data_IF_739528082496
#
_entry.id   IF_739528082496
#
_cell.length_a   1.000
_cell.length_b   1.000
_cell.length_c   1.000
_cell.angle_alpha   90.00
_cell.angle_beta   90.00
_cell.angle_gamma   90.00
#
_symmetry.space_group_name_H-M   'P 1'
#
loop_
_entity.id
_entity.type
_entity.pdbx_description
1 polymer ?
#
# COMPACT_ATOMS: atom_id res chain seq x y z
N UNK A 1 -1.67 -4.74 -17.51
CA UNK A 1 -1.58 -3.22 -17.51
C UNK A 1 -2.24 -3.79 -15.93
N UNK A 2 -0.66 -2.77 -14.80
CA UNK A 2 -0.89 -2.49 -13.75
C UNK A 2 -2.30 -1.25 -12.94
N UNK A 3 -2.99 -1.70 -12.44
CA UNK A 3 -3.71 -0.75 -12.14
C UNK A 3 -3.27 0.29 -10.67
N UNK A 4 -3.48 1.21 -10.43
CA UNK A 4 -3.12 1.82 -9.00
C UNK A 4 -5.07 2.50 -8.25
N UNK A 5 -4.89 2.95 -7.55
CA UNK A 5 -6.26 3.43 -6.73
C UNK A 5 -5.43 3.53 -5.10
N UNK A 6 -6.31 4.90 -4.66
CA UNK A 6 -5.59 5.69 -3.94
C UNK A 6 -5.91 4.73 -2.83
N UNK A 7 -5.42 4.86 -1.79
CA UNK A 7 -5.25 3.82 -0.06
C UNK A 7 -6.56 4.75 0.21
N UNK A 8 -7.51 4.47 0.79
CA UNK A 8 -9.02 5.26 1.73
C UNK A 8 -8.13 5.34 3.27
N UNK A 9 -7.03 4.97 3.67
CA UNK A 9 -6.84 5.06 4.98
C UNK A 9 -5.94 6.07 4.46
N UNK A 10 -5.45 6.51 3.48
CA UNK A 10 -3.86 7.07 3.55
C UNK A 10 -3.96 7.60 2.10
N UNK A 11 -4.69 8.79 1.59
CA UNK A 11 -5.07 8.84 0.53
C UNK A 11 -3.31 9.72 -0.31
N UNK A 12 -2.45 9.57 0.55
CA UNK A 12 -1.44 10.21 0.35
C UNK A 12 -0.47 9.11 -0.48
N UNK A 13 -0.75 8.07 -0.87
CA UNK A 13 -0.53 7.02 -0.94
C UNK A 13 -1.36 6.04 -2.27
N UNK A 14 -0.60 5.35 -3.39
CA UNK A 14 -1.68 4.66 -4.13
C UNK A 14 -0.71 2.95 -3.88
N UNK A 15 -1.99 2.20 -3.69
CA UNK A 15 -1.91 0.51 -4.08
C UNK A 15 -1.48 0.14 -5.68
N UNK A 16 -1.01 -0.76 -6.09
CA UNK A 16 -1.13 -1.10 -7.29
C UNK A 16 -1.97 -2.52 -7.07
N UNK A 17 -2.53 -3.45 -7.83
CA UNK A 17 -3.18 -4.64 -8.27
C UNK A 17 -2.11 -5.42 -8.30
N UNK A 18 -0.46 -5.09 -8.50
CA UNK A 18 0.31 -6.10 -8.45
C UNK A 18 1.17 -6.02 -6.96
N UNK A 19 0.38 -5.37 -5.67
CA UNK A 19 1.15 -5.09 -5.27
C UNK A 19 2.22 -4.60 -5.05
N UNK A 20 2.53 -3.35 -5.83
CA UNK A 20 3.34 -1.77 -5.16
C UNK A 20 2.45 -0.68 -4.88
N UNK A 21 3.16 -0.09 -3.79
CA UNK A 21 3.19 1.11 -3.35
C UNK A 21 3.69 2.31 -3.80
N UNK A 22 2.87 3.09 -3.77
CA UNK A 22 3.64 4.61 -4.59
C UNK A 22 2.79 5.29 -3.60
N UNK A 23 4.08 6.39 -3.11
CA UNK A 23 4.55 7.81 -2.64
C UNK A 23 4.12 8.92 -3.30
N UNK A 24 3.06 10.21 -2.28
CA UNK A 24 2.81 10.88 -3.58
C UNK A 24 3.53 12.61 -1.76
N UNK A 25 3.96 11.74 -1.15
CA UNK A 25 4.36 12.46 0.39
C UNK A 25 5.40 13.61 -0.36
N UNK A 26 6.07 12.98 -0.97
CA UNK A 26 7.72 13.95 -1.45
C UNK A 26 7.58 15.08 -2.57
N UNK A 27 8.07 15.66 -3.13
CA UNK A 27 8.08 16.53 -3.96
C UNK A 27 8.20 15.55 -5.55
N UNK A 28 8.65 14.07 -5.63
CA UNK A 28 8.57 13.21 -6.64
C UNK A 28 8.09 11.91 -5.99
N UNK A 29 7.50 11.27 -7.01
CA UNK A 29 6.42 9.77 -6.84
C UNK A 29 7.62 9.03 -6.38
N UNK A 30 7.35 8.34 -5.37
CA UNK A 30 8.44 6.91 -4.81
C UNK A 30 7.55 5.57 -4.68
N UNK A 31 8.44 4.82 -5.18
CA UNK A 31 7.63 3.50 -4.91
C UNK A 31 8.36 3.01 -3.62
N UNK A 32 7.58 2.58 -2.95
CA UNK A 32 8.19 2.39 -1.30
C UNK A 32 8.41 0.30 -2.08
N UNK A 33 9.35 0.10 -0.89
CA UNK A 33 9.92 -1.18 -0.79
C UNK A 33 8.78 -1.97 0.29
N UNK A 34 8.19 -3.10 0.04
CA UNK A 34 7.42 -4.05 0.75
C UNK A 34 8.48 -4.88 1.52
N UNK A 35 7.88 -5.43 2.86
CA UNK A 35 8.67 -6.41 3.33
C UNK A 35 7.77 -7.48 3.64
N UNK A 36 8.65 -8.61 3.65
CA UNK A 36 8.15 -10.31 3.50
C UNK A 36 8.30 -10.34 5.13
N UNK A 37 7.59 -10.30 6.18
CA UNK A 37 7.31 -10.91 7.62
C UNK A 37 7.78 -12.62 7.19
N UNK A 38 7.96 -13.02 8.67
CA UNK A 38 8.14 -14.42 8.56
C UNK A 38 7.22 -15.38 8.44
N UNK A 39 6.12 -14.82 8.47
CA UNK A 39 4.70 -15.64 8.45
C UNK A 39 4.54 -15.82 6.65
N UNK A 40 5.45 -14.82 5.65
CA UNK A 40 5.35 -15.19 4.65
C UNK A 40 4.28 -13.80 4.05
N UNK A 41 3.84 -13.09 4.79
CA UNK A 41 2.61 -12.32 4.13
C UNK A 41 3.84 -10.98 4.20
N UNK A 42 3.56 -9.70 2.54
CA UNK A 42 4.22 -9.06 2.65
C UNK A 42 3.45 -7.87 3.29
N UNK A 43 4.16 -6.50 3.76
CA UNK A 43 3.86 -5.70 4.60
C UNK A 43 4.61 -4.40 4.00
N UNK A 44 4.01 -3.23 4.25
CA UNK A 44 4.60 -1.84 3.90
C UNK A 44 4.36 -0.88 4.84
N UNK A 45 4.84 0.02 5.70
CA UNK A 45 5.10 0.97 6.31
C UNK A 45 4.65 2.16 5.84
N UNK A 46 3.42 2.83 5.91
CA UNK A 46 2.99 3.99 5.33
C UNK A 46 2.83 5.19 6.68
N UNK A 47 3.18 6.34 6.73
CA UNK A 47 3.17 7.60 7.21
C UNK A 47 1.82 8.20 7.02
N UNK A 48 1.07 8.38 8.55
CA UNK A 48 -0.17 9.44 8.94
C UNK A 48 -0.06 10.17 10.02
N UNK A 49 0.03 11.37 9.73
CA UNK A 49 0.35 12.34 10.82
C UNK A 49 1.51 12.04 11.35
N UNK A 50 2.33 11.84 11.46
CA UNK A 50 3.73 11.25 11.75
C UNK A 50 3.88 10.24 12.31
N UNK A 51 2.69 9.48 12.19
CA UNK A 51 3.12 8.07 12.64
C UNK A 51 3.21 7.05 11.57
N UNK A 52 4.45 6.07 11.69
CA UNK A 52 4.46 4.82 10.89
C UNK A 52 3.65 3.81 11.28
N UNK A 53 2.60 3.32 10.31
CA UNK A 53 1.98 2.19 10.57
C UNK A 53 1.76 1.28 9.93
N UNK A 54 2.42 0.08 9.75
CA UNK A 54 2.34 -1.34 9.17
C UNK A 54 0.82 -1.98 8.04
N UNK A 55 0.95 -1.89 7.00
CA UNK A 55 0.06 -2.32 6.74
C UNK A 55 0.00 -3.56 5.97
N UNK A 56 -0.70 -4.60 6.10
CA UNK A 56 -0.54 -5.82 4.77
C UNK A 56 -0.82 -5.34 3.39
N UNK A 57 0.01 -5.61 2.75
CA UNK A 57 0.08 -5.81 1.25
C UNK A 57 -1.60 -5.85 0.45
N UNK A 58 -1.95 -7.52 1.20
CA UNK A 58 -3.25 -8.10 0.59
C UNK A 58 -4.33 -7.19 1.32
N UNK A 59 -4.10 -6.84 2.12
CA UNK A 59 -5.67 -6.06 2.86
C UNK A 59 -5.45 -4.92 1.94
N UNK A 60 -4.75 -4.01 1.68
CA UNK A 60 -4.92 -3.02 0.78
C UNK A 60 -5.67 -2.89 -0.20
N UNK A 61 -4.83 -4.07 -1.34
CA UNK A 61 -5.33 -4.93 -2.65
C UNK A 61 -7.02 -4.96 -2.51
N UNK A 62 -7.43 -5.84 -1.53
CA UNK A 62 -8.85 -6.03 -1.56
C UNK A 62 -9.41 -5.67 -0.65
N UNK A 63 -9.04 -4.33 -0.26
CA UNK A 63 -9.76 -2.78 -0.13
C UNK A 63 -9.80 -1.68 -1.30
N UNK A 64 -9.09 -1.53 -1.67
CA UNK A 64 -8.38 -0.80 -2.94
C UNK A 64 -9.54 -1.21 -3.90
N UNK A 65 -9.13 -2.41 -4.21
CA UNK A 65 -9.80 -3.06 -5.55
C UNK A 65 -11.39 -3.77 -5.59
N UNK A 66 -11.52 -4.02 -4.49
CA UNK A 66 -12.60 -4.94 -3.82
C UNK A 66 -12.65 -6.39 -4.72
N UNK A 67 -11.80 -6.97 -5.02
CA UNK A 67 -11.51 -7.89 -5.98
C UNK A 67 -11.31 -9.38 -4.67
N UNK A 68 -10.85 -9.27 -3.73
CA UNK A 68 -10.22 -10.41 -2.46
C UNK A 68 -11.45 -10.08 -1.24
N UNK A 69 -12.66 -10.39 -1.87
CA UNK A 69 -13.79 -10.88 -0.52
C UNK A 69 -13.23 -12.07 -0.09
N UNK A 70 -13.09 -12.17 1.29
CA UNK A 70 -13.10 -13.16 2.41
C UNK A 70 -14.39 -13.56 3.01
#
# INVERSE_FOLDING_TARGET
MENWRFIEENPDYMISDHGRVLSFKGKSKLILCTKIIGTGYETVSLLNKGICTDYNVHRLIAKAFKRWTL
#
